data_IF_300166875426
#
_entry.id   IF_300166875426
#
_cell.length_a   1.000
_cell.length_b   1.000
_cell.length_c   1.000
_cell.angle_alpha   90.00
_cell.angle_beta   90.00
_cell.angle_gamma   90.00
#
_symmetry.space_group_name_H-M   'P 1'
#
loop_
_entity.id
_entity.type
_entity.pdbx_description
1 polymer ?
#
# COMPACT_ATOMS: atom_id res chain seq x y z
N UNK A 1 -54.09 34.51 34.47
CA UNK A 1 -52.92 34.88 32.93
C UNK A 1 -52.09 33.91 33.91
N UNK A 2 -51.77 32.49 33.68
CA UNK A 2 -50.78 31.42 34.06
C UNK A 2 -49.59 32.10 33.10
N UNK A 3 -48.36 32.42 33.79
CA UNK A 3 -47.16 32.02 33.01
C UNK A 3 -46.49 30.72 32.44
N UNK A 4 -46.50 30.22 31.60
CA UNK A 4 -45.75 28.42 31.07
C UNK A 4 -44.41 29.38 30.72
N UNK A 5 -44.00 28.47 31.56
CA UNK A 5 -42.27 28.48 31.40
C UNK A 5 -41.75 27.17 30.69
N UNK A 6 -41.09 28.03 29.79
CA UNK A 6 -40.55 27.00 28.70
C UNK A 6 -39.34 26.81 29.37
N UNK A 7 -39.15 25.69 29.63
CA UNK A 7 -37.85 24.58 29.82
C UNK A 7 -36.62 24.31 28.36
N UNK A 8 -36.00 25.20 28.06
CA UNK A 8 -34.89 24.37 27.57
C UNK A 8 -33.91 23.64 27.26
N UNK A 9 -34.43 22.23 26.78
CA UNK A 9 -33.37 21.01 27.24
C UNK A 9 -32.35 21.40 25.75
N UNK A 10 -30.97 21.76 26.51
CA UNK A 10 -29.81 21.38 25.62
C UNK A 10 -29.37 20.35 25.96
N UNK A 11 -28.95 19.47 24.60
CA UNK A 11 -28.33 18.38 24.16
C UNK A 11 -27.11 18.81 23.98
N UNK A 12 -25.94 18.76 25.28
CA UNK A 12 -24.48 18.42 24.68
C UNK A 12 -24.71 16.62 24.12
N UNK A 13 -24.73 16.99 23.02
CA UNK A 13 -23.92 15.51 21.92
C UNK A 13 -22.59 15.35 22.81
N UNK A 14 -21.72 14.94 23.17
CA UNK A 14 -20.61 14.13 23.97
C UNK A 14 -20.06 13.89 22.22
N UNK A 15 -19.06 14.07 21.24
CA UNK A 15 -18.59 13.72 20.57
C UNK A 15 -17.70 12.78 21.05
N UNK A 16 -17.50 11.82 21.41
CA UNK A 16 -17.09 10.44 22.08
C UNK A 16 -15.70 10.56 20.75
N UNK A 17 -14.09 11.32 21.21
CA UNK A 17 -13.36 10.72 20.50
C UNK A 17 -12.42 9.55 20.49
N UNK A 18 -12.78 8.44 20.01
CA UNK A 18 -12.62 7.17 19.71
C UNK A 18 -11.03 7.47 19.65
N UNK A 19 -10.05 6.19 20.73
CA UNK A 19 -8.70 6.03 20.84
C UNK A 19 -8.04 5.70 19.73
N UNK A 20 -7.12 6.28 18.99
CA UNK A 20 -6.13 5.83 17.57
C UNK A 20 -5.54 4.09 18.48
N UNK A 21 -5.52 3.56 17.61
CA UNK A 21 -5.05 2.32 17.98
C UNK A 21 -3.80 2.23 16.91
N UNK A 22 -2.31 1.61 17.22
CA UNK A 22 -1.50 1.59 16.23
C UNK A 22 -1.39 -0.25 16.15
N UNK A 23 -1.71 -0.29 14.55
CA UNK A 23 -1.47 -1.65 14.44
C UNK A 23 -0.38 -2.11 13.44
N UNK A 24 0.41 -1.12 12.67
CA UNK A 24 1.70 -1.25 12.65
C UNK A 24 2.22 -0.03 12.97
N UNK A 25 3.45 0.23 13.65
CA UNK A 25 4.57 0.90 14.60
C UNK A 25 5.27 1.64 13.55
N UNK A 26 5.24 2.81 13.84
CA UNK A 26 6.46 3.85 12.56
C UNK A 26 7.93 2.98 12.96
N UNK A 27 8.10 2.57 13.61
CA UNK A 27 9.76 1.61 14.03
C UNK A 27 9.66 0.08 13.74
N UNK A 28 8.28 0.01 12.79
CA UNK A 28 8.37 -1.14 12.31
C UNK A 28 9.58 -1.92 11.72
N UNK A 29 10.48 -1.16 10.76
CA UNK A 29 11.62 -1.02 9.82
C UNK A 29 12.93 -0.65 10.84
N UNK A 30 12.91 -0.72 12.21
CA UNK A 30 14.19 -0.87 13.03
C UNK A 30 15.42 -1.59 12.80
N UNK A 31 15.11 -3.00 12.66
CA UNK A 31 15.47 -4.04 12.69
C UNK A 31 15.14 -5.05 11.97
N UNK A 32 15.82 -6.32 10.92
CA UNK A 32 15.08 -7.69 11.09
C UNK A 32 14.47 -8.26 12.46
N UNK A 33 14.53 -8.12 13.19
CA UNK A 33 13.94 -9.11 14.04
C UNK A 33 12.62 -8.17 14.78
N UNK A 34 12.13 -6.52 14.53
CA UNK A 34 11.26 -6.13 14.15
C UNK A 34 10.24 -5.82 13.24
N UNK A 35 11.01 -6.10 12.12
CA UNK A 35 10.16 -6.43 10.95
C UNK A 35 9.50 -7.78 10.84
N UNK A 36 10.19 -8.75 10.80
CA UNK A 36 9.32 -10.01 11.56
C UNK A 36 7.86 -10.00 12.30
N UNK A 37 8.00 -9.01 13.09
CA UNK A 37 6.94 -9.02 14.22
C UNK A 37 5.81 -8.29 13.64
N UNK A 38 5.75 -7.31 11.97
CA UNK A 38 4.89 -7.05 12.03
C UNK A 38 4.39 -7.41 10.19
N UNK A 39 5.54 -8.10 9.49
CA UNK A 39 5.54 -8.35 8.44
C UNK A 39 5.95 -9.61 8.16
N UNK A 40 5.69 -10.19 6.91
CA UNK A 40 6.07 -11.44 6.23
C UNK A 40 7.09 -10.94 4.74
N UNK A 41 7.40 -12.26 4.30
CA UNK A 41 8.20 -12.36 3.14
C UNK A 41 7.30 -12.81 2.06
N UNK A 42 7.22 -12.16 0.66
CA UNK A 42 6.83 -12.16 -0.48
C UNK A 42 5.31 -12.08 -0.78
N UNK A 43 4.96 -12.14 -1.47
CA UNK A 43 3.02 -12.06 -1.89
C UNK A 43 2.52 -12.87 -0.87
N UNK A 44 1.83 -12.57 -0.17
CA UNK A 44 0.50 -13.68 0.43
C UNK A 44 0.10 -15.42 -0.38
N UNK A 45 -0.11 -14.95 -1.84
CA UNK A 45 0.37 -16.21 -3.30
C UNK A 45 1.25 -16.68 -3.14
N UNK A 46 2.72 -16.29 -2.94
CA UNK A 46 4.00 -16.55 -3.69
C UNK A 46 5.02 -15.88 -4.38
N UNK A 47 5.88 -15.93 -4.91
CA UNK A 47 6.70 -15.11 -5.07
C UNK A 47 6.73 -14.26 -7.12
N UNK A 48 5.70 -14.87 -7.40
CA UNK A 48 5.46 -14.35 -8.53
C UNK A 48 3.81 -13.23 -8.46
N UNK A 49 3.79 -12.14 -9.55
CA UNK A 49 2.68 -11.79 -10.25
C UNK A 49 2.86 -10.89 -11.55
N UNK A 50 2.25 -10.02 -11.73
CA UNK A 50 2.27 -9.50 -12.92
C UNK A 50 3.22 -8.60 -13.81
N UNK A 51 4.45 -8.54 -13.34
CA UNK A 51 5.55 -8.38 -13.64
C UNK A 51 6.67 -9.45 -13.98
N UNK A 52 8.10 -8.62 -14.55
CA UNK A 52 9.30 -9.49 -14.93
C UNK A 52 9.85 -10.09 -13.64
N UNK A 53 9.72 -10.07 -12.24
CA UNK A 53 10.25 -10.02 -11.12
C UNK A 53 9.77 -11.19 -10.71
N UNK A 54 10.91 -11.61 -10.05
CA UNK A 54 10.46 -13.34 -9.30
C UNK A 54 10.70 -12.68 -7.60
N UNK A 55 9.91 -12.52 -6.74
CA UNK A 55 10.29 -11.94 -5.48
C UNK A 55 11.23 -13.36 -4.79
N UNK A 56 11.80 -12.52 -3.55
CA UNK A 56 13.13 -13.57 -3.10
C UNK A 56 13.24 -13.30 -2.12
N UNK A 57 12.91 -14.04 -0.96
CA UNK A 57 13.05 -13.10 0.59
C UNK A 57 12.41 -14.55 1.68
N UNK A 58 13.24 -14.44 2.25
CA UNK A 58 12.66 -15.44 4.04
C UNK A 58 13.05 -15.14 5.19
N UNK A 59 13.33 -15.62 6.40
CA UNK A 59 13.56 -15.11 7.80
C UNK A 59 15.23 -15.29 7.84
N UNK A 60 15.92 -16.47 6.60
CA UNK A 60 17.04 -16.89 6.21
C UNK A 60 18.02 -16.08 5.06
N UNK A 61 17.00 -15.31 3.73
CA UNK A 61 17.50 -14.66 2.75
C UNK A 61 17.08 -13.29 2.84
N UNK A 62 17.97 -12.48 3.10
CA UNK A 62 17.08 -10.86 3.00
C UNK A 62 17.90 -10.03 1.89
N UNK A 63 18.87 -11.08 0.77
CA UNK A 63 19.41 -10.43 -0.42
C UNK A 63 18.71 -9.32 -1.29
N UNK A 64 17.05 -9.32 -0.98
CA UNK A 64 16.32 -8.67 -2.18
C UNK A 64 15.95 -7.63 -0.82
N UNK A 65 15.72 -7.73 0.65
CA UNK A 65 14.75 -7.21 1.33
C UNK A 65 15.55 -6.64 2.56
N UNK A 66 15.88 -5.48 2.82
CA UNK A 66 16.86 -5.21 4.37
C UNK A 66 15.76 -4.25 4.93
N UNK A 67 15.97 -4.31 6.14
CA UNK A 67 14.82 -3.81 7.09
C UNK A 67 16.00 -3.08 8.62
N UNK A 68 16.65 -1.89 8.66
CA UNK A 68 17.84 -1.21 9.26
C UNK A 68 17.23 -0.63 9.21
N UNK A 69 17.72 0.49 10.80
CA UNK A 69 17.51 1.92 10.98
C UNK A 69 16.49 2.39 10.40
N UNK A 70 15.63 1.77 10.92
CA UNK A 70 13.93 2.32 10.30
C UNK A 70 13.49 2.68 8.77
N UNK A 71 14.10 1.71 7.85
CA UNK A 71 13.88 1.89 6.59
C UNK A 71 13.65 0.59 6.41
N UNK A 72 13.13 0.14 5.58
CA UNK A 72 13.02 -1.01 4.48
C UNK A 72 13.28 -0.50 3.47
N UNK A 73 14.31 -1.17 2.57
CA UNK A 73 14.75 -1.41 1.11
C UNK A 73 14.62 -2.72 0.38
N UNK A 74 13.74 -2.36 -0.51
CA UNK A 74 13.34 -3.56 -1.43
C UNK A 74 14.44 -3.31 -2.57
N UNK A 75 15.15 -4.58 -2.90
CA UNK A 75 16.22 -4.63 -4.07
C UNK A 75 15.67 -5.43 -5.20
N UNK A 76 15.46 -4.45 -6.39
CA UNK A 76 15.75 -5.31 -7.62
C UNK A 76 17.02 -5.71 -8.45
N UNK A 77 17.23 -6.95 -8.85
CA UNK A 77 18.62 -7.01 -9.98
C UNK A 77 18.59 -7.87 -10.79
N UNK A 78 18.71 -7.96 -12.02
CA UNK A 78 19.28 -8.48 -13.63
C UNK A 78 18.96 -9.77 -12.84
N UNK A 79 18.03 -10.84 -13.75
CA UNK A 79 18.54 -12.28 -13.73
C UNK A 79 18.73 -12.84 -14.93
N UNK A 80 19.17 -13.50 -15.74
CA UNK A 80 19.10 -14.48 -16.74
C UNK A 80 19.17 -16.18 -16.00
N UNK A 81 19.15 -16.15 -14.88
CA UNK A 81 18.66 -17.45 -14.46
C UNK A 81 17.77 -18.32 -13.42
N UNK A 82 16.44 -17.51 -13.77
CA UNK A 82 15.71 -17.46 -13.04
C UNK A 82 14.65 -19.29 -13.35
N UNK A 83 14.11 -19.54 -12.22
CA UNK A 83 14.12 -21.36 -12.65
C UNK A 83 12.31 -21.41 -12.02
N UNK A 84 11.26 -21.61 -12.45
CA UNK A 84 11.37 -21.62 -13.89
C UNK A 84 11.45 -19.78 -14.35
N UNK A 85 11.78 -20.21 -15.87
CA UNK A 85 12.22 -18.89 -16.29
C UNK A 85 10.81 -17.98 -16.72
N UNK A 86 9.88 -18.62 -16.38
CA UNK A 86 8.87 -17.23 -16.63
C UNK A 86 7.88 -17.47 -16.03
N UNK A 87 7.26 -16.49 -15.02
CA UNK A 87 6.20 -16.26 -13.60
C UNK A 87 5.10 -17.42 -13.59
N UNK A 88 4.56 -17.73 -13.27
CA UNK A 88 4.04 -19.05 -12.58
C UNK A 88 1.94 -17.89 -12.91
N UNK A 89 1.73 -16.40 -12.35
CA UNK A 89 0.83 -15.72 -12.77
C UNK A 89 0.70 -14.88 -13.86
N UNK A 90 -0.72 -14.65 -14.08
CA UNK A 90 -0.58 -14.64 -15.16
C UNK A 90 -0.33 -13.26 -15.49
N UNK A 91 0.05 -12.40 -16.79
CA UNK A 91 0.27 -13.47 -18.42
C UNK A 91 1.01 -14.56 -18.22
N UNK A 92 1.89 -14.55 -17.44
CA UNK A 92 3.16 -15.46 -17.67
C UNK A 92 4.30 -14.68 -18.17
N UNK A 93 4.84 -13.66 -17.93
CA UNK A 93 5.70 -13.13 -18.54
C UNK A 93 7.25 -13.61 -18.37
N UNK A 94 8.26 -13.27 -18.80
CA UNK A 94 9.56 -13.99 -18.74
C UNK A 94 9.97 -13.17 -17.41
N UNK A 95 10.68 -14.18 -16.92
CA UNK A 95 11.55 -13.48 -15.38
C UNK A 95 13.13 -12.88 -15.64
N UNK A 96 12.78 -11.45 -15.95
CA UNK A 96 14.21 -10.89 -16.06
C UNK A 96 15.07 -10.14 -14.68
N UNK A 97 14.02 -10.27 -13.51
CA UNK A 97 14.80 -9.67 -12.05
C UNK A 97 14.32 -10.78 -10.99
N UNK A 98 15.56 -10.66 -9.94
CA UNK A 98 14.80 -11.29 -8.92
C UNK A 98 14.97 -10.05 -7.86
N UNK A 99 13.28 -9.64 -6.99
CA UNK A 99 13.68 -8.81 -6.42
C UNK A 99 12.55 -9.15 -5.09
N UNK A 100 12.16 -7.85 -4.04
CA UNK A 100 11.52 -7.79 -2.88
C UNK A 100 10.56 -7.52 -2.80
N UNK A 101 9.30 -8.09 -1.84
CA UNK A 101 8.34 -7.92 -1.20
C UNK A 101 8.02 -8.19 -0.45
N UNK A 102 7.35 -8.03 0.79
CA UNK A 102 6.41 -7.72 1.59
C UNK A 102 5.12 -7.27 2.19
N UNK A 103 4.52 -8.10 2.73
CA UNK A 103 2.88 -7.61 3.40
C UNK A 103 2.96 -7.81 4.90
N UNK A 104 1.83 -7.12 4.98
CA UNK A 104 1.46 -7.03 6.62
C UNK A 104 0.83 -8.09 7.06
N UNK A 105 1.61 -8.95 8.15
CA UNK A 105 0.79 -9.30 8.73
C UNK A 105 -0.36 -9.65 9.55
N UNK A 106 -1.28 -8.29 9.39
CA UNK A 106 -2.50 -7.68 10.03
C UNK A 106 -3.43 -7.19 8.91
N UNK A 107 -3.73 -7.95 8.59
CA UNK A 107 -5.20 -7.16 7.77
C UNK A 107 -6.01 -6.20 8.14
N UNK A 108 -6.40 -5.14 7.24
CA UNK A 108 -7.18 -3.80 7.13
C UNK A 108 -8.20 -3.95 6.75
N UNK A 109 -9.01 -4.11 7.88
CA UNK A 109 -10.73 -4.15 7.62
C UNK A 109 -11.51 -3.15 8.19
N UNK A 110 -12.21 -2.61 7.37
CA UNK A 110 -12.42 -1.20 7.43
C UNK A 110 -14.12 -1.08 7.74
N UNK A 111 -14.57 -0.97 8.58
CA UNK A 111 -16.15 -1.17 9.30
C UNK A 111 -16.54 0.29 9.82
N UNK A 112 -18.22 0.22 9.85
CA UNK A 112 -18.99 1.17 10.62
C UNK A 112 -17.57 1.75 11.75
N UNK A 113 -17.27 1.15 12.59
CA UNK A 113 -16.60 1.20 13.95
C UNK A 113 -15.17 1.31 13.69
N UNK A 114 -14.61 1.09 12.35
CA UNK A 114 -12.92 0.99 12.51
C UNK A 114 -12.65 2.00 11.33
N UNK A 115 -12.25 3.00 11.19
CA UNK A 115 -11.53 3.86 10.24
C UNK A 115 -9.79 3.44 10.41
N UNK A 116 -9.39 3.63 9.09
CA UNK A 116 -7.98 3.20 9.23
C UNK A 116 -7.01 4.54 8.23
N UNK A 117 -5.97 4.96 9.32
CA UNK A 117 -5.01 5.80 8.85
C UNK A 117 -3.64 5.12 8.19
N UNK A 118 -3.21 4.91 7.02
CA UNK A 118 -2.10 4.38 6.48
C UNK A 118 -0.96 5.31 6.21
N UNK A 119 0.07 5.41 6.84
CA UNK A 119 1.28 6.93 6.05
C UNK A 119 2.51 6.15 6.35
N UNK A 120 3.29 6.77 4.87
CA UNK A 120 4.86 6.57 4.88
C UNK A 120 5.45 7.61 3.85
N UNK A 121 6.78 7.30 4.74
CA UNK A 121 7.17 7.93 3.63
C UNK A 121 8.65 7.13 2.06
N UNK A 122 8.45 7.49 1.13
CA UNK A 122 8.80 6.84 0.20
C UNK A 122 9.96 7.72 -0.17
N UNK A 123 11.07 6.60 -1.13
CA UNK A 123 11.74 7.09 -2.40
C UNK A 123 11.77 6.44 -3.26
N UNK A 124 11.05 6.69 -4.02
CA UNK A 124 10.77 5.95 -5.18
C UNK A 124 11.38 5.81 -6.70
N UNK A 125 12.12 4.41 -7.23
CA UNK A 125 12.30 4.83 -8.57
C UNK A 125 11.37 4.33 -9.42
N UNK A 126 11.39 5.89 -10.78
CA UNK A 126 10.49 6.24 -11.64
C UNK A 126 10.71 5.86 -12.95
N UNK A 127 12.13 5.45 -13.34
CA UNK A 127 12.51 4.79 -14.45
C UNK A 127 11.85 4.05 -15.13
N UNK A 128 11.70 3.67 -16.41
CA UNK A 128 10.83 2.67 -17.46
C UNK A 128 11.25 1.23 -17.00
N UNK A 129 10.43 0.57 -16.74
CA UNK A 129 10.89 -1.09 -16.12
C UNK A 129 10.64 -0.74 -14.80
N UNK A 130 10.54 0.35 -13.91
CA UNK A 130 10.48 -0.02 -12.70
C UNK A 130 8.90 0.52 -12.16
N UNK A 131 8.32 -0.63 -11.22
CA UNK A 131 7.33 -0.93 -10.79
C UNK A 131 7.15 -1.09 -9.41
N UNK A 132 7.66 0.08 -8.60
CA UNK A 132 7.01 -0.10 -7.05
C UNK A 132 5.60 0.35 -6.59
N UNK A 133 5.32 -0.43 -5.84
CA UNK A 133 3.75 -0.13 -5.30
C UNK A 133 3.75 -0.19 -3.26
N UNK A 134 2.86 0.64 -2.97
CA UNK A 134 2.14 0.60 -1.52
C UNK A 134 0.87 0.50 -1.81
N UNK A 135 0.03 -0.39 -1.61
CA UNK A 135 -1.29 -1.40 -1.92
C UNK A 135 -1.51 -2.07 -0.44
N UNK A 136 -3.38 -1.82 -1.22
CA UNK A 136 -4.14 -3.37 -0.23
C UNK A 136 -4.85 -3.61 -1.33
N UNK A 137 -4.94 -5.25 -1.29
CA UNK A 137 -6.03 -6.10 -1.98
C UNK A 137 -6.49 -6.78 -1.30
N UNK A 138 -7.58 -7.83 -1.85
CA UNK A 138 -8.56 -8.57 -0.92
C UNK A 138 -7.91 -9.92 -0.99
N UNK A 139 -8.01 -9.91 0.42
CA UNK A 139 -7.73 -11.57 0.96
C UNK A 139 -8.48 -12.45 0.28
N UNK A 140 -9.31 -12.51 0.11
CA UNK A 140 -10.37 -13.28 -0.73
C UNK A 140 -11.04 -12.69 -2.29
N UNK A 141 -10.81 -13.40 -3.40
CA UNK A 141 -11.03 -12.70 -4.06
C UNK A 141 -11.01 -11.54 -4.71
N UNK A 142 -10.65 -10.65 -5.95
CA UNK A 142 -10.05 -9.59 -6.49
C UNK A 142 -11.44 -8.65 -7.33
N UNK A 143 -11.74 -7.78 -7.72
CA UNK A 143 -11.27 -6.70 -6.27
C UNK A 143 -11.83 -7.25 -5.31
N UNK A 144 -11.79 -6.14 -4.04
CA UNK A 144 -11.41 -5.50 -3.80
C UNK A 144 -9.70 -4.31 -4.02
N UNK A 145 -9.14 -3.61 -4.52
CA UNK A 145 -7.79 -3.05 -4.02
C UNK A 145 -7.68 -1.50 -4.12
N UNK A 146 -7.32 -0.70 -4.21
CA UNK A 146 -6.90 0.67 -3.59
C UNK A 146 -5.14 0.41 -3.58
N UNK A 147 -4.40 1.10 -4.45
CA UNK A 147 -3.25 1.65 -4.45
C UNK A 147 -2.73 2.98 -4.02
N UNK A 148 -2.22 2.98 -2.75
CA UNK A 148 -1.69 4.17 -2.13
C UNK A 148 -0.39 5.12 -2.91
N UNK A 149 0.61 4.12 -3.23
CA UNK A 149 1.80 4.32 -3.79
C UNK A 149 1.76 3.51 -5.31
N UNK A 150 1.65 3.96 -6.30
CA UNK A 150 2.38 2.97 -7.67
C UNK A 150 2.42 3.64 -8.78
N UNK A 151 4.01 3.39 -9.17
CA UNK A 151 5.34 4.20 -10.20
C UNK A 151 5.16 2.83 -11.14
N UNK A 152 4.57 3.46 -12.24
CA UNK A 152 4.38 2.52 -13.56
C UNK A 152 5.66 3.12 -14.72
N UNK A 153 6.91 3.23 -14.33
CA UNK A 153 7.88 3.72 -15.15
C UNK A 153 7.85 5.25 -15.24
N UNK A 154 6.73 5.98 -14.52
CA UNK A 154 7.03 7.75 -14.80
C UNK A 154 6.96 8.04 -13.80
N UNK A 155 7.54 9.76 -13.64
CA UNK A 155 7.37 10.81 -12.70
C UNK A 155 5.96 10.73 -12.19
N UNK A 156 4.87 9.77 -11.70
CA UNK A 156 3.66 10.14 -11.60
C UNK A 156 3.86 8.86 -10.27
N UNK A 157 3.05 9.46 -9.58
CA UNK A 157 2.23 8.74 -8.58
C UNK A 157 1.04 7.86 -9.04
N UNK A 158 0.31 6.88 -8.60
CA UNK A 158 -0.97 6.47 -9.66
C UNK A 158 -1.74 6.57 -8.40
N UNK A 159 -2.82 6.90 -7.44
CA UNK A 159 -3.45 6.66 -6.90
C UNK A 159 -4.83 5.78 -7.43
N UNK A 160 -5.03 4.59 -7.38
CA UNK A 160 -5.97 3.59 -8.07
C UNK A 160 -7.14 3.24 -7.02
N UNK A 161 -8.38 3.07 -7.59
CA UNK A 161 -9.13 2.07 -6.84
C UNK A 161 -9.95 1.47 -7.54
N UNK A 162 -9.83 0.00 -7.37
CA UNK A 162 -10.73 -1.01 -8.21
C UNK A 162 -11.26 -1.64 -7.53
N UNK A 163 -12.86 -0.89 -8.10
CA UNK A 163 -14.36 -1.70 -8.04
C UNK A 163 -15.11 -3.11 -8.35
N UNK A 164 -14.24 -2.68 -9.68
CA UNK A 164 -14.25 -4.13 -10.71
C UNK A 164 -13.18 -4.60 -11.54
N UNK A 165 -12.88 -5.74 -12.11
CA UNK A 165 -12.10 -6.03 -13.16
C UNK A 165 -11.22 -4.58 -14.14
N UNK A 166 -12.93 -3.99 -14.53
CA UNK A 166 -12.83 -3.44 -15.65
C UNK A 166 -13.05 -1.87 -15.17
N UNK A 167 -13.37 -1.24 -13.59
CA UNK A 167 -13.59 -0.18 -12.58
C UNK A 167 -13.06 0.38 -12.51
N UNK A 168 -11.89 1.11 -12.63
CA UNK A 168 -10.90 1.91 -11.62
C UNK A 168 -11.29 3.37 -11.97
N UNK A 169 -10.66 3.84 -10.70
CA UNK A 169 -10.61 4.98 -10.42
C UNK A 169 -9.17 5.44 -10.44
N UNK A 170 -8.85 6.33 -11.20
CA UNK A 170 -6.92 6.28 -11.18
C UNK A 170 -6.75 8.35 -11.15
N UNK A 171 -6.14 8.83 -10.14
CA UNK A 171 -5.60 10.17 -10.03
C UNK A 171 -4.16 10.15 -10.30
N UNK A 172 -3.80 11.05 -10.80
CA UNK A 172 -2.18 10.57 -10.84
C UNK A 172 -1.15 11.96 -10.54
N UNK A 173 -0.81 11.94 -9.46
CA UNK A 173 0.23 13.14 -8.94
C UNK A 173 1.39 13.02 -9.24
N UNK A 174 2.16 14.00 -9.40
CA UNK A 174 3.71 14.59 -10.37
C UNK A 174 4.79 13.89 -8.97
N UNK A 175 5.29 13.02 -9.37
CA UNK A 175 6.42 12.45 -8.05
C UNK A 175 7.74 12.94 -8.40
N UNK A 176 8.46 13.75 -7.48
CA UNK A 176 10.02 14.04 -7.90
C UNK A 176 10.63 13.17 -8.26
N UNK A 177 11.82 13.48 -8.50
CA UNK A 177 12.71 12.44 -9.41
C UNK A 177 13.98 12.69 -8.50
N UNK A 178 13.96 13.11 -7.62
CA UNK A 178 15.39 13.28 -6.67
C UNK A 178 15.54 12.36 -5.96
N UNK A 179 15.00 11.32 -6.18
CA UNK A 179 14.84 10.14 -4.81
C UNK A 179 14.77 10.88 -3.59
N UNK A 180 14.29 11.66 -2.89
CA UNK A 180 14.37 12.37 -1.67
C UNK A 180 12.80 11.33 -1.22
N UNK A 181 12.49 11.39 0.19
CA UNK A 181 11.22 10.52 1.12
C UNK A 181 10.45 11.94 0.94
N UNK A 182 9.11 11.19 0.40
CA UNK A 182 8.31 11.64 0.17
C UNK A 182 7.08 11.20 0.71
N UNK A 183 6.07 12.17 2.00
CA UNK A 183 4.88 11.35 2.40
C UNK A 183 3.50 10.94 1.71
N UNK A 184 3.42 9.44 1.55
CA UNK A 184 2.49 9.28 1.29
C UNK A 184 0.82 8.78 2.37
N UNK A 185 -0.21 9.18 2.26
CA UNK A 185 -1.30 8.80 3.38
C UNK A 185 -2.58 8.91 3.12
N UNK A 186 -3.23 7.59 3.22
CA UNK A 186 -4.64 7.34 2.66
C UNK A 186 -5.45 6.75 4.03
N UNK A 187 -6.54 7.82 4.04
CA UNK A 187 -7.42 7.61 5.05
C UNK A 187 -8.70 6.80 4.72
N UNK A 188 -8.68 6.02 5.33
CA UNK A 188 -10.24 4.91 4.56
C UNK A 188 -11.10 4.92 5.81
N UNK A 189 -12.43 5.22 5.44
CA UNK A 189 -13.43 5.60 6.34
C UNK A 189 -14.80 4.73 5.43
N UNK A 190 -15.58 4.47 6.13
CA UNK A 190 -16.99 3.74 5.95
C UNK A 190 -17.91 4.36 5.32
N UNK A 191 -18.37 4.96 4.29
CA UNK A 191 -19.46 5.67 4.36
C UNK A 191 -21.11 5.58 4.86
N UNK A 192 -21.78 6.14 4.83
CA UNK A 192 -22.96 6.40 5.47
C UNK A 192 -23.71 5.56 5.10
N UNK A 193 -23.96 4.99 3.88
CA UNK A 193 -24.37 3.58 3.06
C UNK A 193 -23.99 2.28 3.28
N UNK A 194 -23.02 2.44 4.58
CA UNK A 194 -22.58 1.11 5.00
C UNK A 194 -22.17 -0.10 4.36
N UNK A 195 -21.97 0.23 3.12
CA UNK A 195 -21.27 -0.63 2.14
C UNK A 195 -19.89 -0.16 1.28
N UNK A 196 -19.33 0.91 1.08
CA UNK A 196 -18.44 1.56 0.08
C UNK A 196 -17.73 2.24 1.45
N UNK A 197 -16.62 2.60 1.39
CA UNK A 197 -15.32 2.98 1.81
C UNK A 197 -14.89 4.41 1.12
N UNK A 198 -14.88 5.34 1.80
CA UNK A 198 -14.24 6.24 1.23
C UNK A 198 -12.57 6.61 1.55
N UNK A 199 -12.05 7.20 0.22
CA UNK A 199 -10.45 6.57 0.83
C UNK A 199 -9.59 8.62 -0.02
N UNK A 200 -9.08 9.06 1.36
CA UNK A 200 -9.11 10.21 1.34
C UNK A 200 -7.28 10.47 0.63
N UNK A 201 -6.68 10.52 -0.40
CA UNK A 201 -5.35 10.39 -0.29
C UNK A 201 -4.52 11.55 0.01
N UNK A 202 -3.99 11.58 0.36
CA UNK A 202 -2.41 13.00 0.25
C UNK A 202 -1.14 12.64 0.50
N UNK A 203 -0.16 13.42 -0.53
CA UNK A 203 1.33 13.19 -0.70
C UNK A 203 2.00 14.52 0.23
N UNK A 204 2.90 14.36 0.69
CA UNK A 204 3.63 15.78 1.78
C UNK A 204 2.44 16.15 2.20
N UNK A 205 1.05 15.77 2.98
CA UNK A 205 0.55 16.64 3.69
C UNK A 205 -0.72 17.34 3.00
N UNK A 206 -0.38 17.10 1.47
CA UNK A 206 -1.52 17.76 0.70
C UNK A 206 -2.77 17.03 0.11
N UNK A 207 -4.06 17.36 0.75
CA UNK A 207 -4.61 16.09 -0.17
C UNK A 207 -4.69 16.38 -1.43
N UNK A 208 -4.83 14.83 -2.03
CA UNK A 208 -5.08 14.87 -3.54
C UNK A 208 -5.77 14.41 -4.59
N UNK A 209 -5.91 13.36 -3.59
CA UNK A 209 -7.72 12.65 -4.51
C UNK A 209 -8.42 12.19 -3.15
N UNK A 210 -9.57 12.50 -3.61
CA UNK A 210 -10.77 11.54 -3.06
C UNK A 210 -11.73 10.34 -4.02
N UNK A 211 -10.97 8.65 -3.62
CA UNK A 211 -11.61 7.79 -4.50
C UNK A 211 -12.78 6.78 -3.35
N UNK A 212 -13.82 6.13 -3.88
CA UNK A 212 -14.28 5.53 -3.24
C UNK A 212 -14.30 3.69 -3.77
N UNK A 213 -14.06 2.89 -2.78
CA UNK A 213 -13.86 1.47 -2.91
C UNK A 213 -15.34 0.99 -2.85
N UNK A 214 -16.48 0.76 -3.65
CA UNK A 214 -17.72 0.12 -3.78
C UNK A 214 -17.60 -1.30 -3.47
N UNK A 215 -18.16 -1.34 -2.16
CA UNK A 215 -17.99 -2.56 -1.58
C UNK A 215 -17.19 -2.98 -0.38
N UNK A 216 -16.78 -2.20 0.32
CA UNK A 216 -14.98 -2.63 0.22
C UNK A 216 -15.43 -2.59 2.16
N UNK A 217 -16.44 -2.16 2.68
CA UNK A 217 -16.94 -2.76 3.81
C UNK A 217 -16.68 -3.94 4.51
N UNK A 218 -16.45 -4.38 5.79
CA UNK A 218 -16.06 -5.67 5.91
C UNK A 218 -15.11 -6.37 5.28
N UNK A 219 -14.73 -6.03 3.90
CA UNK A 219 -13.56 -6.90 3.48
C UNK A 219 -11.92 -6.63 4.01
N UNK A 220 -11.68 -8.03 4.13
CA UNK A 220 -9.95 -7.86 4.73
C UNK A 220 -9.44 -7.88 3.90
N UNK A 221 -8.00 -6.97 4.19
CA UNK A 221 -7.63 -6.44 3.00
C UNK A 221 -5.91 -6.34 3.40
N UNK A 222 -5.12 -7.62 2.61
CA UNK A 222 -3.38 -7.66 2.65
C UNK A 222 -2.79 -5.75 2.26
N UNK A 223 -2.16 -5.67 3.57
CA UNK A 223 -1.31 -4.50 3.04
C UNK A 223 0.54 -4.76 2.25
N UNK A 224 0.68 -4.26 1.21
CA UNK A 224 1.88 -4.81 0.73
C UNK A 224 2.71 -3.98 0.16
N UNK A 225 3.83 -3.95 0.16
CA UNK A 225 4.61 -3.09 -0.39
C UNK A 225 5.63 -4.15 -1.44
N UNK A 226 5.96 -3.75 -2.56
CA UNK A 226 6.57 -4.29 -3.67
C UNK A 226 7.84 -3.63 -4.50
N UNK A 227 8.19 -4.08 -5.12
CA UNK A 227 9.52 -3.75 -6.47
C UNK A 227 9.24 -4.45 -7.60
N UNK A 228 8.37 -4.49 -8.00
CA UNK A 228 7.57 -5.44 -8.65
C UNK A 228 8.60 -4.36 -10.19
N UNK A 229 9.04 -5.36 -11.26
CA UNK A 229 9.44 -4.69 -12.78
C UNK A 229 8.90 -5.22 -13.79
N UNK A 230 9.22 -4.05 -14.61
CA UNK A 230 8.23 -4.51 -16.28
C UNK A 230 6.69 -4.37 -16.30
N UNK A 231 6.21 -5.19 -16.91
CA UNK A 231 4.77 -4.94 -16.97
C UNK A 231 4.29 -3.74 -17.74
N UNK A 232 3.34 -3.50 -16.23
CA UNK A 232 2.86 -2.20 -16.93
C UNK A 232 3.59 -0.71 -16.89
N UNK A 233 4.95 -0.84 -16.36
CA UNK A 233 5.74 0.00 -16.39
C UNK A 233 7.02 0.12 -17.44
N UNK A 234 6.47 -0.56 -18.44
CA UNK A 234 7.59 -0.60 -19.78
C UNK A 234 8.62 -1.85 -19.88
N UNK A 235 8.94 -1.95 -21.23
CA UNK A 235 10.33 -2.81 -21.06
C UNK A 235 10.98 -2.06 -21.94
N UNK A 236 12.65 -2.65 -22.01
CA UNK A 236 13.16 -2.82 -20.99
C UNK A 236 13.33 -2.02 -19.91
N UNK A 237 13.13 -2.80 -18.38
CA UNK A 237 14.14 -1.99 -17.27
C UNK A 237 15.37 -1.81 -17.24
N UNK A 238 15.10 -1.28 -15.69
CA UNK A 238 17.10 -0.78 -15.38
C UNK A 238 18.05 -1.88 -15.64
N UNK A 239 19.28 -2.28 -16.20
CA UNK A 239 20.58 -3.43 -16.55
C UNK A 239 21.18 -2.99 -15.01
N UNK A 240 20.95 -2.18 -14.46
CA UNK A 240 21.77 -2.81 -13.13
C UNK A 240 20.75 -2.51 -11.84
N UNK A 241 21.30 -2.84 -10.46
CA UNK A 241 20.43 -2.86 -9.31
C UNK A 241 19.59 -1.29 -8.93
N UNK A 242 18.17 -2.07 -8.80
CA UNK A 242 17.02 -0.93 -8.35
C UNK A 242 17.06 -1.09 -7.14
N UNK A 243 16.63 0.19 -6.33
CA UNK A 243 16.24 -0.01 -4.90
C UNK A 243 14.66 0.98 -4.88
N UNK A 244 13.65 0.41 -4.06
CA UNK A 244 12.63 1.17 -3.49
C UNK A 244 12.85 0.86 -1.79
N UNK A 245 12.66 2.70 -1.54
CA UNK A 245 13.01 2.67 0.24
C UNK A 245 11.68 3.10 0.66
N UNK A 246 11.06 2.53 1.80
CA UNK A 246 10.37 3.10 3.28
C UNK A 246 10.76 2.83 4.19
N UNK A 247 10.45 4.52 4.98
CA UNK A 247 10.72 4.80 6.23
C UNK A 247 9.18 4.97 7.20
N UNK A 248 9.30 4.82 8.54
CA UNK A 248 8.15 5.85 9.03
C UNK A 248 6.70 5.45 8.96
N UNK A 249 6.92 4.07 8.43
CA UNK A 249 5.50 3.48 7.48
C UNK A 249 4.82 3.53 9.08
N UNK A 250 3.59 3.80 8.81
CA UNK A 250 1.91 3.90 9.90
C UNK A 250 1.36 3.82 9.63
N UNK A 251 0.87 2.31 10.91
CA UNK A 251 -0.42 1.86 10.83
C UNK A 251 -1.61 1.98 11.74
N UNK A 252 -3.11 3.00 11.43
CA UNK A 252 -3.90 2.85 12.99
C UNK A 252 -5.24 2.98 12.57
N UNK A 253 -5.47 2.40 13.27
CA UNK A 253 -7.42 2.74 13.61
C UNK A 253 -7.72 3.09 14.76
N UNK A 254 -9.35 3.85 14.58
CA UNK A 254 -10.01 4.30 15.74
C UNK A 254 -11.42 3.46 15.68
#
# INVERSE_FOLDING_TARGET
>A
MHPSTFTLAVFLGVCGVRAQTTVIPSNSFSSIATFEQYWNYLYPWGSDHNGAARMVGSSSDHSHINAASNTLTLIATPTSNAVPPTSTANPHPAIHYASGTVYAKSQITVTASASYTLYGEFSSPTAVGTWPAFWLTAVAGWPPETDIGEWKGTANNWFNTFNTSSIVRSDLVAWPTDLSFHSLQAVLTAESNGADVRIDFSMDGVHKATQYGAGFVGKALWLIIDLQMEGSSGSPGPGGTTTYKVRNLKVTHT
#
